data_IF_904129045193
#
_entry.id   IF_904129045193
#
_cell.length_a   1.000
_cell.length_b   1.000
_cell.length_c   1.000
_cell.angle_alpha   90.00
_cell.angle_beta   90.00
_cell.angle_gamma   90.00
#
_symmetry.space_group_name_H-M   'P 1'
#
loop_
_entity.id
_entity.type
_entity.pdbx_description
1 polymer ?
#
# COMPACT_ATOMS: atom_id res chain seq x y z
N UNK A 1 0.13 -4.67 -8.61
CA UNK A 1 -0.35 -5.69 -9.80
C UNK A 1 -0.33 -6.91 -9.35
N UNK A 2 0.15 -7.41 -8.51
CA UNK A 2 0.40 -9.31 -8.55
C UNK A 2 -0.70 -9.78 -8.11
N UNK A 3 -1.48 -9.00 -6.88
CA UNK A 3 -2.66 -9.83 -6.20
C UNK A 3 -3.46 -9.82 -7.23
N UNK A 4 -4.38 -8.72 -7.17
CA UNK A 4 -5.47 -8.79 -8.57
C UNK A 4 -5.35 -9.50 -9.80
N UNK A 5 -3.77 -9.52 -10.59
CA UNK A 5 -3.56 -10.98 -11.13
C UNK A 5 -3.60 -12.47 -11.06
N UNK A 6 -2.90 -12.52 -9.71
CA UNK A 6 -3.18 -14.05 -9.61
C UNK A 6 -4.48 -14.30 -8.82
N UNK A 7 -5.40 -13.25 -8.47
CA UNK A 7 -6.68 -13.67 -8.16
C UNK A 7 -7.72 -13.79 -9.85
N UNK A 8 -7.19 -13.21 -10.36
CA UNK A 8 -8.23 -13.61 -12.02
C UNK A 8 -7.44 -15.03 -12.56
N UNK A 9 -5.88 -14.94 -12.17
CA UNK A 9 -5.66 -16.51 -12.90
C UNK A 9 -6.38 -17.80 -11.50
N UNK A 10 -6.35 -17.58 -10.50
CA UNK A 10 -7.30 -18.62 -9.65
C UNK A 10 -8.39 -18.77 -9.50
N UNK A 11 -9.10 -17.79 -10.62
CA UNK A 11 -10.79 -17.33 -10.62
C UNK A 11 -11.53 -16.84 -9.16
N UNK A 12 -10.04 -16.48 -7.96
CA UNK A 12 -10.67 -15.84 -6.81
C UNK A 12 -11.10 -14.38 -7.57
N UNK A 13 -11.90 -14.26 -6.25
CA UNK A 13 -12.33 -12.43 -6.14
C UNK A 13 -11.13 -11.60 -5.58
N UNK A 14 -11.44 -11.10 -5.82
CA UNK A 14 -10.05 -9.33 -5.02
C UNK A 14 -11.40 -9.14 -4.01
N UNK A 15 -10.18 -8.71 -3.14
CA UNK A 15 -10.35 -7.82 -1.74
C UNK A 15 -11.69 -7.07 -2.10
N UNK A 16 -12.62 -6.70 -0.95
CA UNK A 16 -13.23 -5.25 -1.09
C UNK A 16 -12.64 -4.32 -0.87
N UNK A 17 -11.36 -4.33 -0.22
CA UNK A 17 -10.72 -3.27 0.40
C UNK A 17 -9.95 -2.60 -1.38
N UNK A 18 -9.97 -1.49 -1.31
CA UNK A 18 -9.26 -0.44 -2.48
C UNK A 18 -7.96 -1.21 -2.84
N UNK A 19 -7.06 -1.87 -4.08
CA UNK A 19 -6.50 -1.93 -4.63
C UNK A 19 -5.59 -1.09 -5.51
N UNK A 20 -4.32 -0.72 -5.23
CA UNK A 20 -3.52 0.44 -6.21
C UNK A 20 -3.24 -0.39 -7.09
N UNK A 21 -3.17 -1.79 -7.42
CA UNK A 21 -2.65 -2.71 -8.31
C UNK A 21 -3.71 -2.97 -9.36
N UNK A 22 -3.63 -3.09 -10.71
CA UNK A 22 -4.13 -3.26 -11.54
C UNK A 22 -3.93 -5.04 -11.90
N UNK A 23 -5.31 -5.51 -12.42
CA UNK A 23 -4.67 -6.90 -13.25
C UNK A 23 -4.16 -6.81 -14.21
N UNK A 24 -3.18 -7.43 -14.65
CA UNK A 24 -2.05 -7.63 -15.87
C UNK A 24 -2.52 -9.03 -16.83
N UNK A 25 -3.29 -9.31 -16.78
CA UNK A 25 -3.47 -10.74 -17.23
C UNK A 25 -3.76 -9.86 -18.97
N UNK A 26 -4.42 -9.07 -19.06
CA UNK A 26 -4.58 -8.41 -20.61
C UNK A 26 -3.41 -7.83 -21.30
N UNK A 27 -2.52 -7.33 -20.39
CA UNK A 27 -0.87 -7.19 -20.71
C UNK A 27 -0.15 -8.86 -21.23
N UNK A 28 -0.18 -9.86 -20.19
CA UNK A 28 0.18 -10.92 -20.74
C UNK A 28 -1.07 -11.46 -22.39
N UNK A 29 -1.75 -11.10 -22.09
CA UNK A 29 -2.67 -11.45 -23.52
C UNK A 29 -2.16 -11.20 -24.39
N UNK A 30 -1.36 -9.85 -24.86
CA UNK A 30 -1.11 -8.80 -25.42
C UNK A 30 -2.24 -8.19 -25.94
N UNK A 31 -3.18 -7.51 -25.38
CA UNK A 31 -4.35 -7.24 -25.30
C UNK A 31 -4.62 -5.74 -24.82
N UNK A 32 -3.59 -5.14 -24.16
CA UNK A 32 -3.29 -4.16 -22.94
C UNK A 32 -1.87 -3.31 -23.43
N UNK A 33 -2.06 -2.42 -24.21
CA UNK A 33 -0.53 -1.11 -24.67
C UNK A 33 -0.14 -0.44 -23.74
N UNK A 34 -0.77 0.13 -22.97
CA UNK A 34 -0.67 1.00 -21.94
C UNK A 34 -1.36 0.71 -20.36
N UNK A 35 -1.10 0.91 -19.37
CA UNK A 35 -1.32 0.47 -18.25
C UNK A 35 -2.87 1.49 -17.89
N UNK A 36 -3.05 2.74 -18.23
CA UNK A 36 -3.76 3.53 -18.40
C UNK A 36 -3.89 4.02 -16.47
N UNK A 37 -3.38 3.10 -15.43
CA UNK A 37 -3.52 3.40 -14.21
C UNK A 37 -2.25 3.88 -13.71
N UNK A 38 -1.79 5.24 -13.14
CA UNK A 38 -0.54 5.25 -12.73
C UNK A 38 0.26 4.66 -11.58
N UNK A 39 0.92 3.96 -11.29
CA UNK A 39 2.38 3.29 -10.63
C UNK A 39 2.68 4.70 -9.92
N UNK A 40 2.44 4.53 -8.07
CA UNK A 40 2.78 5.60 -7.29
C UNK A 40 3.61 5.19 -6.42
N UNK A 41 4.58 5.88 -5.69
CA UNK A 41 5.37 5.62 -4.78
C UNK A 41 5.60 6.85 -3.75
N UNK A 42 5.45 6.34 -2.88
CA UNK A 42 5.94 7.23 -1.74
C UNK A 42 7.02 6.91 -0.47
N UNK A 43 7.75 7.39 0.06
CA UNK A 43 8.83 7.15 0.98
C UNK A 43 8.30 7.84 1.95
N UNK A 44 7.13 7.24 2.93
CA UNK A 44 6.45 7.79 4.14
C UNK A 44 7.47 7.78 5.11
N UNK A 45 7.49 8.62 5.78
CA UNK A 45 8.37 9.07 7.22
C UNK A 45 7.01 9.63 8.29
N UNK A 46 6.27 8.08 8.69
CA UNK A 46 6.04 8.30 10.01
C UNK A 46 6.49 8.99 11.02
N UNK A 47 5.76 9.23 12.04
CA UNK A 47 5.89 9.88 12.74
C UNK A 47 5.97 9.26 14.12
N UNK A 48 7.66 8.89 14.75
CA UNK A 48 7.85 7.81 15.45
C UNK A 48 7.22 7.94 17.24
N UNK A 49 7.11 8.92 17.07
CA UNK A 49 6.33 9.62 18.24
C UNK A 49 5.05 9.67 18.97
N UNK A 50 3.99 9.37 17.19
CA UNK A 50 2.96 8.67 17.50
C UNK A 50 3.04 7.38 17.22
N UNK A 51 3.54 6.92 17.05
CA UNK A 51 4.24 5.11 17.09
C UNK A 51 4.06 4.26 18.45
N UNK A 52 4.21 5.30 19.57
CA UNK A 52 4.14 5.08 20.97
C UNK A 52 3.22 5.01 21.17
N UNK A 53 2.15 5.97 20.96
CA UNK A 53 0.84 5.79 21.94
C UNK A 53 -0.13 5.47 20.85
N UNK A 54 -0.20 4.50 20.07
CA UNK A 54 -1.02 4.49 18.77
C UNK A 54 -1.71 3.02 19.40
N UNK A 55 -2.44 2.68 19.12
CA UNK A 55 -3.44 1.20 19.17
C UNK A 55 -3.00 0.34 18.22
N UNK A 56 -2.80 -0.80 18.64
CA UNK A 56 -2.25 -1.80 17.49
C UNK A 56 -3.65 -2.18 16.87
N UNK A 57 -2.95 -2.19 15.32
CA UNK A 57 -4.31 -3.34 14.46
C UNK A 57 -4.52 -4.49 15.03
N UNK A 58 -4.24 -5.30 15.30
CA UNK A 58 -4.31 -6.70 15.90
C UNK A 58 -3.91 -6.65 17.46
N UNK A 59 -5.12 -7.38 18.04
CA UNK A 59 -4.79 -7.05 19.40
C UNK A 59 -3.75 -8.05 19.90
N UNK A 60 -3.05 -7.74 21.15
CA UNK A 60 -1.92 -8.43 20.93
C UNK A 60 -2.04 -10.33 21.89
N UNK A 61 -3.28 -10.13 22.14
CA UNK A 61 -3.91 -11.10 22.91
C UNK A 61 -3.75 -12.30 21.53
N UNK A 62 -4.36 -11.74 20.43
CA UNK A 62 -4.50 -12.52 19.15
C UNK A 62 -3.06 -13.04 18.30
N UNK A 63 -2.53 -12.01 18.88
CA UNK A 63 -1.17 -12.93 18.04
C UNK A 63 -0.41 -13.74 18.89
N UNK A 64 -0.67 -14.55 19.91
CA UNK A 64 -0.31 -15.02 20.55
C UNK A 64 -0.65 -16.74 19.98
N UNK A 65 0.70 -17.73 19.66
CA UNK A 65 1.05 -18.62 18.78
C UNK A 65 1.24 -18.58 17.66
N UNK A 66 1.39 -16.95 16.76
CA UNK A 66 1.52 -16.81 15.51
C UNK A 66 2.93 -17.10 15.51
N UNK A 67 3.02 -17.03 14.13
CA UNK A 67 4.40 -16.98 14.07
C UNK A 67 4.96 -15.59 13.97
N UNK A 68 6.29 -15.65 14.92
CA UNK A 68 6.74 -14.28 15.15
C UNK A 68 6.85 -13.16 13.90
N UNK A 69 6.29 -12.39 14.45
CA UNK A 69 5.98 -11.07 12.94
C UNK A 69 7.65 -10.39 12.79
N UNK A 70 8.19 -10.61 14.14
CA UNK A 70 9.63 -9.94 14.17
C UNK A 70 10.68 -11.38 14.46
N UNK A 71 11.43 -11.97 13.93
CA UNK A 71 12.51 -12.40 14.55
C UNK A 71 13.91 -11.52 14.45
N UNK A 72 14.11 -11.86 16.00
CA UNK A 72 15.44 -11.24 15.95
C UNK A 72 16.52 -12.40 15.74
N UNK A 73 17.59 -12.18 15.36
CA UNK A 73 19.04 -12.91 14.63
C UNK A 73 20.08 -12.18 14.92
N UNK A 74 20.84 -12.54 15.68
CA UNK A 74 22.19 -11.68 15.79
C UNK A 74 21.73 -10.24 15.88
N UNK A 75 21.33 -9.88 17.10
CA UNK A 75 20.83 -8.60 17.46
C UNK A 75 19.74 -7.72 16.27
N UNK A 76 19.87 -8.17 15.11
CA UNK A 76 19.19 -7.42 13.49
C UNK A 76 17.60 -8.12 13.92
N UNK A 77 16.65 -7.05 13.89
CA UNK A 77 15.30 -7.91 13.23
C UNK A 77 15.36 -8.12 12.41
N UNK A 78 14.83 -9.25 11.83
CA UNK A 78 14.40 -10.11 10.34
C UNK A 78 12.96 -9.13 9.42
N UNK A 79 12.38 -8.83 10.37
CA UNK A 79 11.21 -8.12 10.22
C UNK A 79 10.56 -6.92 10.59
N UNK A 80 10.53 -5.51 9.76
CA UNK A 80 9.58 -4.57 10.81
C UNK A 80 8.79 -3.97 10.51
N UNK A 81 7.76 -5.21 11.20
CA UNK A 81 6.44 -4.84 10.63
C UNK A 81 5.96 -3.81 12.77
N UNK A 82 5.08 -3.11 11.77
CA UNK A 82 4.64 -1.91 13.06
C UNK A 82 3.56 -2.13 13.07
N UNK A 83 2.43 -2.67 13.78
CA UNK A 83 1.40 -3.17 14.44
C UNK A 83 0.61 -2.31 15.22
N UNK A 84 0.44 -0.80 14.18
CA UNK A 84 -0.66 0.21 15.15
C UNK A 84 -1.26 1.21 14.43
N UNK A 85 -1.98 1.28 14.94
CA UNK A 85 -2.70 2.56 14.05
C UNK A 85 -2.01 4.17 13.75
N UNK A 86 -2.10 4.64 12.62
CA UNK A 86 -1.77 6.17 12.43
C UNK A 86 -2.98 6.76 13.42
N UNK A 87 -2.47 7.37 14.41
CA UNK A 87 -3.76 8.26 15.42
C UNK A 87 -4.21 9.65 14.74
N UNK A 88 -3.80 9.75 13.84
CA UNK A 88 -4.23 11.82 13.31
C UNK A 88 -3.62 11.84 11.98
N UNK A 89 -3.75 12.56 10.75
CA UNK A 89 -3.55 12.69 9.71
C UNK A 89 -3.54 14.48 10.01
N UNK A 90 -1.92 14.36 9.42
CA UNK A 90 -0.77 16.11 9.91
C UNK A 90 -0.65 15.96 8.46
N UNK A 91 -0.44 17.41 7.98
CA UNK A 91 0.18 18.58 7.36
C UNK A 91 1.55 17.40 6.82
N UNK A 92 2.01 17.46 7.98
CA UNK A 92 3.57 16.82 7.61
C UNK A 92 3.81 15.66 7.56
N UNK A 93 2.48 14.70 7.55
CA UNK A 93 2.71 13.47 7.11
C UNK A 93 2.66 12.99 5.73
N UNK A 94 2.28 14.24 4.90
CA UNK A 94 2.14 13.95 3.68
C UNK A 94 3.70 14.44 2.90
N UNK A 95 4.72 14.41 3.41
CA UNK A 95 5.95 14.73 3.07
C UNK A 95 7.23 13.21 2.63
N UNK A 96 8.16 13.70 1.96
CA UNK A 96 8.80 12.58 1.96
C UNK A 96 9.52 12.43 0.20
N UNK A 97 10.00 11.89 0.34
CA UNK A 97 9.79 11.53 -1.52
C UNK A 97 9.00 11.14 -2.34
N UNK A 98 8.48 11.30 -3.43
CA UNK A 98 7.56 10.55 -4.12
C UNK A 98 7.49 10.52 -5.32
N UNK A 99 7.14 9.71 -6.02
CA UNK A 99 6.85 9.66 -7.44
C UNK A 99 5.57 9.56 -7.91
N UNK A 100 5.00 9.75 -9.83
CA UNK A 100 4.27 8.67 -9.99
C UNK A 100 4.65 8.77 -11.40
N UNK A 101 3.98 7.28 -12.03
CA UNK A 101 4.49 7.04 -13.00
C UNK A 101 3.24 6.57 -13.89
N UNK A 102 3.28 7.44 -15.38
CA UNK A 102 1.74 7.02 -16.15
C UNK A 102 2.65 6.86 -17.40
N UNK A 103 1.81 6.08 -18.55
CA UNK A 103 2.14 5.74 -19.40
C UNK A 103 3.38 6.50 -20.64
N UNK A 104 2.99 7.87 -19.91
CA UNK A 104 4.34 9.17 -20.81
C UNK A 104 5.19 9.57 -19.95
N UNK A 105 4.45 9.75 -18.90
CA UNK A 105 5.80 10.98 -17.69
C UNK A 105 5.38 9.79 -16.55
N UNK A 106 6.78 10.68 -16.31
CA UNK A 106 7.50 10.17 -14.63
C UNK A 106 7.60 11.78 -14.30
N UNK A 107 6.54 11.86 -12.98
CA UNK A 107 7.09 13.15 -12.08
C UNK A 107 7.65 12.57 -10.42
N UNK A 108 8.65 13.59 -9.96
CA UNK A 108 9.53 12.98 -8.76
C UNK A 108 9.51 14.47 -7.84
N UNK A 109 9.04 14.22 -7.15
CA UNK A 109 9.39 15.12 -6.16
C UNK A 109 9.84 14.92 -4.72
N UNK A 110 11.02 15.61 -4.79
CA UNK A 110 11.66 15.16 -3.57
C UNK A 110 11.70 16.26 -2.02
N UNK A 111 11.60 16.14 -1.10
CA UNK A 111 11.66 16.82 -0.13
C UNK A 111 10.94 17.09 0.90
N UNK A 112 10.35 17.70 1.96
CA UNK A 112 9.42 18.40 2.56
C UNK A 112 8.42 19.00 2.11
N UNK A 113 9.21 20.17 1.01
CA UNK A 113 8.12 21.43 0.57
C UNK A 113 8.27 21.44 -0.77
N UNK A 114 8.47 20.13 -1.78
CA UNK A 114 8.29 19.88 -2.84
C UNK A 114 9.54 20.74 -3.75
N UNK A 115 10.47 20.75 -3.19
CA UNK A 115 11.54 21.63 -3.50
C UNK A 115 12.67 19.97 -4.43
N UNK A 116 12.77 20.39 -5.45
CA UNK A 116 13.07 19.04 -6.47
C UNK A 116 12.24 18.45 -6.93
N UNK A 117 11.15 19.31 -7.84
CA UNK A 117 10.46 18.94 -8.44
C UNK A 117 10.83 18.57 -10.14
N UNK A 118 10.82 17.62 -10.59
CA UNK A 118 11.07 16.60 -11.92
C UNK A 118 10.36 16.14 -12.47
N UNK A 119 10.06 16.51 -13.73
CA UNK A 119 9.28 15.73 -14.83
C UNK A 119 9.80 15.03 -15.94
N UNK A 120 9.69 14.32 -16.47
CA UNK A 120 10.52 13.26 -17.53
C UNK A 120 9.53 12.62 -18.56
N UNK A 121 9.68 13.27 -19.91
CA UNK A 121 8.90 12.13 -21.21
C UNK A 121 9.89 10.57 -21.22
N UNK A 122 8.93 9.45 -20.43
CA UNK A 122 9.58 8.64 -20.53
C UNK A 122 9.69 7.52 -21.59
N UNK A 123 8.89 8.23 -22.59
CA UNK A 123 8.71 7.52 -24.14
C UNK A 123 10.18 8.16 -25.37
N UNK A 124 10.35 9.41 -24.55
CA UNK A 124 11.44 10.26 -25.72
C UNK A 124 12.79 10.38 -25.20
N UNK A 125 12.52 10.36 -23.39
CA UNK A 125 14.29 9.96 -22.39
C UNK A 125 14.16 9.12 -22.00
N UNK A 126 13.98 8.03 -21.93
CA UNK A 126 14.19 6.93 -21.37
C UNK A 126 15.20 7.10 -19.90
N UNK A 127 16.18 8.28 -20.35
CA UNK A 127 17.26 7.74 -19.56
C UNK A 127 17.16 8.98 -18.07
N UNK A 128 16.01 9.31 -18.51
CA UNK A 128 15.58 11.05 -17.37
C UNK A 128 16.47 12.33 -17.39
N UNK A 129 16.76 12.28 -18.21
CA UNK A 129 18.08 13.44 -18.55
C UNK A 129 17.60 14.99 -18.65
N UNK A 130 16.30 14.96 -19.15
CA UNK A 130 15.69 16.25 -19.69
C UNK A 130 14.86 16.75 -18.51
N UNK A 131 14.84 17.20 -17.16
CA UNK A 131 13.76 17.94 -16.50
C UNK A 131 12.72 18.93 -17.13
N UNK A 132 11.58 18.18 -17.56
CA UNK A 132 10.44 19.21 -18.50
C UNK A 132 9.47 19.97 -17.38
N UNK A 133 9.48 19.62 -16.12
CA UNK A 133 8.37 20.40 -14.99
C UNK A 133 8.79 21.77 -15.51
N UNK A 134 9.41 22.25 -15.66
CA UNK A 134 9.73 24.33 -16.13
C UNK A 134 8.87 24.85 -17.41
N UNK A 135 8.82 23.87 -18.53
CA UNK A 135 8.28 23.54 -19.71
C UNK A 135 6.66 23.29 -19.85
N UNK A 136 6.25 22.21 -19.11
CA UNK A 136 5.07 21.25 -18.75
C UNK A 136 4.63 21.73 -17.41
N UNK A 137 3.53 23.07 -16.76
CA UNK A 137 3.86 23.24 -15.29
C UNK A 137 2.06 22.52 -14.83
N UNK A 138 1.43 22.12 -16.38
CA UNK A 138 0.22 21.83 -16.12
C UNK A 138 0.50 20.36 -16.05
N UNK A 139 1.32 19.75 -16.52
CA UNK A 139 1.46 18.29 -16.14
C UNK A 139 2.15 17.96 -14.94
N UNK A 140 2.99 18.88 -14.79
CA UNK A 140 3.44 19.07 -12.80
C UNK A 140 2.16 19.20 -11.93
N UNK A 141 0.98 20.09 -12.20
CA UNK A 141 0.29 19.99 -11.40
C UNK A 141 -1.08 19.02 -11.38
N UNK A 142 -1.17 18.42 -12.39
CA UNK A 142 -2.02 17.47 -12.52
C UNK A 142 -1.70 16.05 -11.67
N UNK A 143 -0.51 15.79 -11.93
CA UNK A 143 0.31 14.77 -12.06
C UNK A 143 0.36 15.22 -9.79
N UNK A 144 0.86 16.40 -9.51
CA UNK A 144 1.22 16.40 -8.09
C UNK A 144 -0.06 16.29 -7.57
N UNK A 145 -1.41 16.45 -8.25
CA UNK A 145 -2.75 16.33 -7.47
C UNK A 145 -3.06 14.82 -7.75
N UNK A 146 -2.97 14.45 -8.45
CA UNK A 146 -3.47 12.86 -8.39
C UNK A 146 -2.93 12.00 -7.08
N UNK A 147 -1.24 12.58 -6.76
CA UNK A 147 -0.17 11.69 -6.30
C UNK A 147 -0.22 12.21 -4.80
N UNK A 148 -0.99 13.44 -4.52
CA UNK A 148 -1.58 13.83 -3.32
C UNK A 148 -2.97 13.17 -2.87
N UNK A 149 -3.72 13.07 -3.89
CA UNK A 149 -5.26 12.66 -3.75
C UNK A 149 -5.23 11.01 -3.25
N UNK A 150 -3.96 10.45 -3.79
CA UNK A 150 -3.45 9.03 -3.62
C UNK A 150 -2.76 8.73 -2.46
N UNK A 151 -2.41 9.59 -1.92
CA UNK A 151 -1.31 9.87 -0.59
C UNK A 151 -2.71 9.74 0.42
N UNK A 152 -3.06 10.80 -0.01
CA UNK A 152 -4.96 10.93 1.23
C UNK A 152 -5.49 9.60 1.33
N UNK A 153 -5.52 8.77 0.27
CA UNK A 153 -6.06 7.28 0.11
C UNK A 153 -5.23 6.37 1.22
N UNK A 154 -4.11 6.80 0.85
CA UNK A 154 -3.15 5.54 2.09
C UNK A 154 -2.93 5.90 3.28
N UNK A 155 -3.40 7.57 3.83
CA UNK A 155 -3.20 7.69 4.97
C UNK A 155 -4.66 7.19 5.63
N UNK A 156 -6.05 7.23 5.16
CA UNK A 156 -6.76 7.18 5.25
C UNK A 156 -7.16 5.80 5.92
N UNK A 157 -6.42 4.54 4.65
CA UNK A 157 -6.17 3.09 4.96
C UNK A 157 -5.29 3.20 6.07
N UNK A 158 -4.21 3.65 6.97
CA UNK A 158 -3.38 3.83 7.63
C UNK A 158 -4.55 4.27 9.03
N UNK A 159 -5.34 4.90 8.75
CA UNK A 159 -6.21 4.95 10.09
C UNK A 159 -7.74 4.26 10.01
N UNK A 160 -7.42 2.90 9.30
CA UNK A 160 -8.50 2.16 9.26
C UNK A 160 -9.82 2.65 8.68
N UNK A 161 -9.53 3.56 7.79
CA UNK A 161 -11.16 3.62 7.13
C UNK A 161 -11.55 3.00 5.98
N UNK A 162 -10.50 2.03 5.24
CA UNK A 162 -10.83 1.13 4.23
C UNK A 162 -11.65 -0.44 4.76
N UNK A 163 -11.26 -0.21 6.49
CA UNK A 163 -11.53 -1.25 7.20
C UNK A 163 -13.12 -1.56 7.81
N UNK A 164 -13.44 -0.21 7.81
CA UNK A 164 -15.08 0.46 8.57
C UNK A 164 -16.16 -0.62 8.21
N UNK A 165 -16.09 -1.01 6.43
CA UNK A 165 -16.99 -2.18 6.18
C UNK A 165 -17.30 -3.73 6.35
N UNK A 166 -16.10 -3.89 6.83
CA UNK A 166 -15.60 -5.31 6.90
C UNK A 166 -16.76 -5.61 8.13
N UNK A 167 -17.85 -6.80 8.32
CA UNK A 167 -18.48 -7.23 8.89
C UNK A 167 -17.53 -8.04 10.15
N UNK A 168 -17.74 -7.59 11.56
CA UNK A 168 -16.85 -8.69 12.23
C UNK A 168 -16.55 -10.01 12.18
N UNK A 169 -15.52 -10.45 11.94
CA UNK A 169 -15.69 -11.87 11.48
C UNK A 169 -16.16 -12.53 12.87
N UNK A 170 -17.55 -12.87 12.87
CA UNK A 170 -18.15 -13.36 13.89
C UNK A 170 -17.29 -14.72 14.76
N UNK A 171 -16.84 -14.61 15.26
CA UNK A 171 -16.01 -15.69 16.14
C UNK A 171 -16.71 -16.93 15.38
N UNK A 172 -15.77 -18.05 14.61
CA UNK A 172 -16.38 -19.37 14.19
C UNK A 172 -17.26 -19.66 15.53
N UNK A 173 -18.43 -19.78 16.15
CA UNK A 173 -18.76 -20.71 17.59
C UNK A 173 -18.00 -21.97 17.98
N UNK A 174 -16.81 -22.27 18.12
CA UNK A 174 -16.87 -23.52 18.88
C UNK A 174 -17.86 -24.58 19.02
N UNK A 175 -18.35 -25.26 18.57
CA UNK A 175 -19.64 -26.13 18.84
C UNK A 175 -19.34 -27.33 18.30
N UNK A 176 -18.47 -28.03 19.00
CA UNK A 176 -19.02 -29.93 18.97
C UNK A 176 -17.56 -30.23 18.18
N UNK A 177 -16.59 -30.76 19.42
CA UNK A 177 -16.55 -32.12 19.40
C UNK A 177 -17.08 -33.00 20.28
N UNK A 178 -17.64 -33.25 20.07
CA UNK A 178 -18.48 -33.98 21.26
C UNK A 178 -18.01 -35.59 21.43
N UNK A 179 -17.13 -36.12 22.25
CA UNK A 179 -17.42 -37.48 22.51
C UNK A 179 -17.40 -38.09 22.03
N UNK A 180 -16.48 -38.86 21.35
CA UNK A 180 -15.96 -40.41 20.21
C UNK A 180 -15.58 -41.11 21.27
N UNK A 181 -16.52 -42.06 22.34
CA UNK A 181 -15.75 -43.16 22.74
C UNK A 181 -15.74 -44.28 21.94
N UNK A 182 -14.05 -44.39 21.98
CA UNK A 182 -13.69 -45.95 21.16
C UNK A 182 -14.10 -46.83 22.46
N UNK A 183 -15.20 -47.91 22.46
CA UNK A 183 -14.51 -49.49 23.09
C UNK A 183 -13.30 -49.94 21.95
N UNK A 184 -13.59 -51.01 23.26
CA UNK A 184 -12.16 -51.63 22.77
C UNK A 184 -12.51 -52.92 22.62
N UNK A 185 -11.87 -53.36 21.27
CA UNK A 185 -11.69 -55.07 20.41
C UNK A 185 -10.25 -54.98 20.64
#
# INVERSE_FOLDING_TARGET
DILPTVCQLADAATSDVPLDGINLMPLLKGKMNERGEPIKFWYFRGDHEAEKSAKPYIATELQTGTTPLVKKMGGLLTRNFKNFHHPEIRQQDFVGARAILTDDYKLVVEGEKGRGVELFDLKKDPGEKNNLAPAHPDVVKRLSKQLRDWQGGVMNSLMGGDYISSTPLTSATQSDVSDGKTKPF
#
